data_IF_431549378922
#
_entry.id   IF_431549378922
#
_cell.length_a   1.000
_cell.length_b   1.000
_cell.length_c   1.000
_cell.angle_alpha   90.00
_cell.angle_beta   90.00
_cell.angle_gamma   90.00
#
_symmetry.space_group_name_H-M   'P 1'
#
loop_
_entity.id
_entity.type
_entity.pdbx_description
1 polymer ?
#
# COMPACT_ATOMS: atom_id res chain seq x y z
N UNK A 1 15.36 -4.68 19.58
CA UNK A 1 14.84 -3.22 18.94
C UNK A 1 13.33 -2.69 18.72
N UNK A 2 13.17 -2.07 19.52
CA UNK A 2 11.16 -1.47 19.86
C UNK A 2 11.25 -0.96 18.89
N UNK A 3 10.08 -1.16 18.18
CA UNK A 3 9.10 -0.60 17.10
C UNK A 3 8.08 0.00 17.63
N UNK A 4 8.77 1.65 18.41
CA UNK A 4 8.48 3.11 18.54
C UNK A 4 8.04 3.64 17.62
N UNK A 5 6.75 3.39 16.88
CA UNK A 5 6.26 4.32 15.81
C UNK A 5 5.29 3.95 14.81
N UNK A 6 4.53 2.90 14.59
CA UNK A 6 3.90 2.40 14.02
C UNK A 6 2.19 2.36 14.79
N UNK A 7 1.42 3.79 14.30
CA UNK A 7 0.22 3.43 15.00
C UNK A 7 -0.50 2.80 13.96
N UNK A 8 -0.88 1.96 14.65
CA UNK A 8 -2.23 1.15 14.60
C UNK A 8 -3.36 1.53 13.79
N UNK A 9 -3.68 1.30 12.84
CA UNK A 9 -5.07 2.05 12.31
C UNK A 9 -4.79 3.46 10.83
N UNK A 10 -3.06 3.59 11.00
CA UNK A 10 -2.60 4.51 10.00
C UNK A 10 -2.95 3.89 8.54
N UNK A 11 -3.37 5.26 7.92
CA UNK A 11 -3.96 4.80 6.57
C UNK A 11 -2.66 6.11 5.76
N UNK A 12 -2.45 5.22 4.51
CA UNK A 12 -1.29 5.45 4.03
C UNK A 12 -1.88 5.36 2.17
N UNK A 13 -1.29 6.72 1.60
CA UNK A 13 -2.35 6.78 0.48
C UNK A 13 -0.87 6.49 -0.63
N UNK A 14 -0.53 5.13 -1.00
CA UNK A 14 0.35 5.30 -2.28
C UNK A 14 0.20 5.33 -3.70
N UNK A 15 0.76 6.36 -4.26
CA UNK A 15 0.94 6.80 -5.59
C UNK A 15 1.51 6.02 -6.34
N UNK A 16 1.39 5.22 -7.48
CA UNK A 16 2.32 4.71 -8.00
C UNK A 16 1.84 4.61 -10.03
N UNK A 17 3.17 5.29 -9.92
CA UNK A 17 3.36 6.11 -11.48
C UNK A 17 3.34 4.18 -12.51
N UNK A 18 2.62 4.34 -13.40
CA UNK A 18 2.55 3.53 -14.38
C UNK A 18 3.84 2.79 -14.83
N UNK A 19 5.16 3.76 -14.82
CA UNK A 19 6.92 3.39 -15.31
C UNK A 19 7.05 2.21 -13.90
N UNK A 20 6.55 2.34 -12.74
CA UNK A 20 6.79 1.24 -12.16
C UNK A 20 5.43 0.38 -10.90
N UNK A 21 4.24 0.44 -11.86
CA UNK A 21 3.23 -0.44 -11.88
C UNK A 21 3.32 -1.40 -13.14
N UNK A 22 2.53 -1.80 -13.72
CA UNK A 22 2.30 -2.44 -14.97
C UNK A 22 1.97 -1.68 -16.48
N UNK A 23 2.93 -0.18 -16.14
CA UNK A 23 3.35 0.06 -17.77
C UNK A 23 2.52 0.60 -18.72
N UNK A 24 3.14 -0.33 -19.96
CA UNK A 24 1.76 -0.27 -21.13
C UNK A 24 1.14 -1.79 -20.83
N UNK A 25 1.07 -2.79 -20.07
CA UNK A 25 0.09 -3.28 -19.90
C UNK A 25 -1.21 -3.11 -19.52
N UNK A 26 -2.12 -3.73 -19.86
CA UNK A 26 -3.49 -3.90 -19.75
C UNK A 26 -3.84 -4.83 -18.54
N UNK A 27 -4.32 -4.72 -17.49
CA UNK A 27 -4.49 -5.82 -16.62
C UNK A 27 -6.10 -6.30 -16.20
N UNK A 28 -6.50 -7.44 -16.27
CA UNK A 28 -7.81 -8.11 -15.98
C UNK A 28 -9.13 -7.61 -16.48
N UNK A 29 -8.84 -6.57 -17.81
CA UNK A 29 -9.69 -5.78 -18.73
C UNK A 29 -10.41 -5.02 -17.94
N UNK A 30 -9.90 -4.69 -16.66
CA UNK A 30 -9.95 -3.32 -15.78
C UNK A 30 -9.27 -2.00 -15.50
N UNK A 31 -8.01 -2.64 -15.86
CA UNK A 31 -7.03 -1.08 -15.63
C UNK A 31 -6.35 -1.33 -17.11
N UNK A 32 -6.68 -0.11 -17.89
CA UNK A 32 -5.61 0.38 -19.11
C UNK A 32 -4.34 0.48 -18.94
N UNK A 33 -3.35 0.08 -19.95
CA UNK A 33 -1.91 0.54 -20.27
C UNK A 33 -2.11 2.00 -19.91
N UNK A 34 -1.11 2.36 -18.87
CA UNK A 34 0.18 3.53 -18.78
C UNK A 34 -1.27 4.03 -17.89
N UNK A 35 -2.32 3.61 -17.01
CA UNK A 35 -2.63 3.79 -15.91
C UNK A 35 -1.39 4.12 -14.38
N UNK A 36 -1.52 5.40 -13.78
CA UNK A 36 -1.14 5.47 -12.69
C UNK A 36 -1.80 4.80 -11.36
N UNK A 37 -1.60 3.83 -10.66
CA UNK A 37 -2.26 2.93 -9.72
C UNK A 37 -2.47 4.46 -8.28
N UNK A 38 -3.63 4.54 -7.64
CA UNK A 38 -3.68 4.91 -6.51
C UNK A 38 -4.31 3.99 -5.76
N UNK A 39 -3.21 3.55 -4.16
CA UNK A 39 -3.71 2.43 -3.44
C UNK A 39 -4.10 3.26 -1.93
N UNK A 40 -5.14 3.39 -1.19
CA UNK A 40 -5.52 3.11 0.05
C UNK A 40 -5.20 2.18 0.90
N UNK A 41 -4.19 2.20 1.43
CA UNK A 41 -3.98 1.02 2.60
C UNK A 41 -3.66 2.05 3.91
N UNK A 42 -4.46 0.79 4.90
CA UNK A 42 -4.13 0.74 6.15
C UNK A 42 -3.75 -0.27 7.06
N UNK A 43 -2.85 0.38 7.91
CA UNK A 43 -1.94 -0.93 9.24
C UNK A 43 -3.04 -1.98 9.69
N UNK A 44 -3.26 -2.83 9.51
CA UNK A 44 -4.78 -3.33 10.80
C UNK A 44 -3.88 -3.85 11.37
N UNK A 45 -2.96 -4.20 11.52
CA UNK A 45 -1.91 -5.22 12.36
C UNK A 45 -0.24 -5.52 11.81
N UNK A 46 0.59 -5.72 12.84
CA UNK A 46 1.38 -6.00 12.74
C UNK A 46 1.99 -7.27 13.45
N UNK A 47 2.24 -8.46 12.97
CA UNK A 47 2.55 -9.85 13.51
C UNK A 47 3.86 -9.83 14.23
N UNK A 48 3.81 -9.68 15.58
CA UNK A 48 4.99 -9.59 16.62
C UNK A 48 5.03 -8.58 17.40
N UNK A 49 3.49 -7.31 16.83
CA UNK A 49 3.88 -6.47 17.89
C UNK A 49 2.57 -6.61 18.67
N UNK A 50 2.85 -6.80 19.54
CA UNK A 50 1.85 -6.77 20.78
C UNK A 50 0.99 -5.38 21.34
N UNK A 51 0.16 -4.23 21.15
CA UNK A 51 -0.46 -2.92 20.91
C UNK A 51 -0.29 -3.16 22.59
N UNK A 52 0.61 -2.17 23.39
CA UNK A 52 0.13 -2.37 24.94
C UNK A 52 0.63 -2.92 25.91
N UNK A 53 2.23 -3.38 25.61
CA UNK A 53 3.00 -4.32 26.55
C UNK A 53 4.56 -3.72 26.91
#
# INVERSE_FOLDING_TARGET
>A
MTFRGLELEEKRKLTIAPSIAYGDRAVGGVIPANSTLVFETELVAIKGVTPGQ
#
